data_IF_070813408069
#
_entry.id   IF_070813408069
#
_cell.length_a   1.000
_cell.length_b   1.000
_cell.length_c   1.000
_cell.angle_alpha   90.00
_cell.angle_beta   90.00
_cell.angle_gamma   90.00
#
_symmetry.space_group_name_H-M   'P 1'
#
loop_
_entity.id
_entity.type
_entity.pdbx_description
1 polymer ?
#
# COMPACT_ATOMS: atom_id res chain seq x y z
N UNK A 1 33.08 20.69 -14.47
CA UNK A 1 34.17 20.32 -15.37
C UNK A 1 33.55 18.41 -16.20
N UNK A 2 33.81 18.26 -16.92
CA UNK A 2 33.19 16.86 -18.14
C UNK A 2 34.26 16.05 -18.23
N UNK A 3 33.89 14.75 -18.44
CA UNK A 3 34.89 14.13 -19.09
C UNK A 3 33.81 13.45 -20.02
N UNK A 4 34.43 12.73 -21.41
CA UNK A 4 33.73 12.36 -22.62
C UNK A 4 33.50 10.84 -22.30
N UNK A 5 32.30 10.38 -22.43
CA UNK A 5 32.46 8.91 -22.08
C UNK A 5 31.81 8.67 -23.64
N UNK A 6 31.54 7.33 -24.17
CA UNK A 6 31.06 6.62 -25.35
C UNK A 6 30.21 5.71 -25.37
N UNK A 7 28.67 5.14 -26.42
CA UNK A 7 27.94 4.52 -26.60
C UNK A 7 28.08 3.63 -28.06
N UNK A 8 27.57 3.31 -28.10
CA UNK A 8 27.40 2.79 -29.78
C UNK A 8 26.71 3.93 -30.65
N UNK A 9 26.40 4.91 -30.49
CA UNK A 9 26.00 5.79 -30.86
C UNK A 9 27.18 7.27 -31.19
N UNK A 10 28.40 7.25 -29.97
CA UNK A 10 29.18 8.29 -30.25
C UNK A 10 29.71 8.77 -28.86
N UNK A 11 30.46 9.90 -28.97
CA UNK A 11 30.66 10.64 -27.70
C UNK A 11 29.69 11.23 -26.77
N UNK A 12 29.92 11.55 -25.79
CA UNK A 12 28.95 12.49 -25.07
C UNK A 12 29.47 13.26 -23.46
N UNK A 13 29.43 14.23 -23.13
CA UNK A 13 30.50 14.75 -22.30
C UNK A 13 29.20 14.30 -20.97
N UNK A 14 29.63 14.05 -20.03
CA UNK A 14 29.48 13.65 -18.65
C UNK A 14 30.08 14.17 -17.50
N UNK A 15 29.29 15.49 -16.69
CA UNK A 15 29.94 15.08 -15.32
C UNK A 15 31.01 14.15 -14.81
N UNK A 16 32.46 14.66 -14.01
CA UNK A 16 33.41 14.49 -13.44
C UNK A 16 32.93 13.86 -12.24
N UNK A 17 32.06 14.25 -11.65
CA UNK A 17 31.44 13.54 -10.28
C UNK A 17 30.49 12.36 -10.55
N UNK A 18 29.82 12.34 -11.48
CA UNK A 18 29.50 11.38 -11.57
C UNK A 18 29.86 10.27 -12.30
N UNK A 19 29.48 8.88 -11.65
CA UNK A 19 29.67 7.63 -11.52
C UNK A 19 28.91 6.75 -12.77
N UNK A 20 27.76 7.54 -13.41
CA UNK A 20 27.27 6.83 -14.47
C UNK A 20 27.71 7.53 -15.49
N UNK A 21 27.82 6.66 -16.94
CA UNK A 21 27.84 6.96 -18.10
C UNK A 21 27.16 7.65 -19.77
N UNK A 22 27.61 7.16 -21.15
CA UNK A 22 26.85 7.71 -21.86
C UNK A 22 25.58 7.54 -21.90
N UNK A 23 24.91 6.19 -21.42
CA UNK A 23 23.51 6.22 -22.21
C UNK A 23 22.84 6.82 -20.98
N UNK A 24 23.49 6.60 -19.70
CA UNK A 24 22.11 7.75 -18.34
C UNK A 24 22.33 9.13 -18.90
N UNK A 25 23.82 9.43 -19.44
CA UNK A 25 23.28 10.81 -19.73
C UNK A 25 22.50 11.58 -21.17
N UNK A 26 22.34 10.50 -22.10
CA UNK A 26 21.80 10.88 -22.86
C UNK A 26 20.65 10.63 -22.34
N UNK A 27 19.92 9.48 -21.89
CA UNK A 27 18.91 9.81 -21.18
C UNK A 27 18.21 10.77 -20.34
N UNK A 28 19.32 11.33 -19.43
CA UNK A 28 18.75 12.27 -18.91
C UNK A 28 18.02 13.77 -19.53
N UNK A 29 19.18 13.58 -21.13
CA UNK A 29 18.95 14.99 -22.31
C UNK A 29 17.09 14.37 -22.65
N UNK A 30 17.21 13.40 -23.25
CA UNK A 30 16.43 12.93 -24.01
C UNK A 30 14.83 12.64 -23.17
N UNK A 31 15.12 12.59 -22.06
CA UNK A 31 13.56 12.18 -21.40
C UNK A 31 13.34 13.37 -20.63
N UNK A 32 13.65 14.15 -20.69
CA UNK A 32 13.39 15.40 -19.66
C UNK A 32 11.58 15.63 -19.13
N UNK A 33 11.04 14.57 -18.70
CA UNK A 33 9.62 14.95 -18.83
C UNK A 33 9.39 14.31 -16.78
N UNK A 34 8.61 15.40 -16.51
CA UNK A 34 7.65 15.44 -15.30
C UNK A 34 9.16 15.52 -14.05
N UNK A 35 8.59 15.29 -12.83
CA UNK A 35 9.86 15.37 -11.92
C UNK A 35 9.62 14.16 -11.35
N UNK A 36 9.11 13.12 -11.67
CA UNK A 36 9.11 11.67 -10.92
C UNK A 36 10.52 10.94 -11.37
N UNK A 37 10.90 10.85 -9.98
CA UNK A 37 12.67 10.01 -10.37
C UNK A 37 12.15 8.49 -10.44
N UNK A 38 12.80 7.72 -11.06
CA UNK A 38 12.70 6.04 -10.78
C UNK A 38 12.83 5.97 -9.29
N UNK A 39 11.94 5.30 -8.61
CA UNK A 39 12.12 4.80 -7.25
C UNK A 39 13.38 4.09 -6.70
N UNK A 40 13.82 5.12 -5.27
CA UNK A 40 15.35 4.49 -5.24
C UNK A 40 15.21 2.97 -4.91
N UNK A 41 13.83 2.38 -4.53
CA UNK A 41 13.78 1.26 -4.16
C UNK A 41 13.83 0.37 -5.88
N UNK A 42 13.84 0.11 -6.57
CA UNK A 42 13.94 0.06 -7.97
C UNK A 42 15.27 -0.18 -7.97
N UNK A 43 16.10 0.62 -7.40
CA UNK A 43 17.68 0.84 -7.90
C UNK A 43 18.24 0.21 -7.52
N UNK A 44 18.20 0.08 -5.69
CA UNK A 44 18.46 -0.94 -5.35
C UNK A 44 18.13 -2.38 -5.39
N UNK A 45 17.04 -2.71 -5.88
CA UNK A 45 16.93 -3.42 -6.20
C UNK A 45 17.78 -4.21 -7.56
N UNK A 46 17.75 -3.67 -8.57
CA UNK A 46 18.62 -4.29 -9.70
C UNK A 46 19.92 -3.62 -9.31
N UNK A 47 20.69 -3.02 -8.20
CA UNK A 47 21.90 -2.99 -7.56
C UNK A 47 22.24 -4.68 -7.19
N UNK A 48 21.17 -5.33 -5.73
CA UNK A 48 20.66 -6.69 -5.58
C UNK A 48 21.18 -7.37 -6.65
N UNK A 49 20.39 -7.46 -7.64
CA UNK A 49 20.45 -8.27 -8.43
C UNK A 49 21.45 -8.45 -9.51
N UNK A 50 22.72 -6.99 -9.36
CA UNK A 50 23.86 -6.84 -10.17
C UNK A 50 25.18 -7.64 -9.32
N UNK A 51 24.63 -7.52 -7.99
CA UNK A 51 25.33 -8.38 -6.92
C UNK A 51 25.35 -9.55 -6.87
N UNK A 52 23.74 -10.29 -6.71
CA UNK A 52 23.68 -11.80 -6.88
C UNK A 52 24.04 -12.27 -8.33
N UNK A 53 24.06 -11.48 -9.74
CA UNK A 53 24.56 -11.91 -11.07
C UNK A 53 26.27 -12.23 -11.01
N UNK A 54 26.61 -11.38 -10.14
CA UNK A 54 28.41 -11.25 -10.18
C UNK A 54 28.87 -12.67 -9.43
N UNK A 55 28.22 -12.80 -8.46
CA UNK A 55 28.79 -14.39 -7.12
C UNK A 55 27.63 -15.36 -8.00
N UNK A 56 26.89 -15.15 -8.93
CA UNK A 56 26.58 -16.82 -9.50
C UNK A 56 27.29 -16.99 -10.56
N UNK A 57 27.41 -15.89 -11.52
CA UNK A 57 28.83 -16.13 -13.10
C UNK A 57 29.97 -16.38 -12.55
N UNK A 58 30.64 -15.95 -10.97
CA UNK A 58 31.81 -16.24 -11.04
C UNK A 58 31.82 -17.43 -10.30
N UNK A 59 30.96 -18.22 -9.67
CA UNK A 59 31.02 -19.54 -9.40
C UNK A 59 30.83 -20.78 -10.65
N UNK A 60 30.17 -19.94 -11.79
CA UNK A 60 30.24 -20.34 -13.10
C UNK A 60 31.52 -20.32 -14.00
N UNK A 61 31.68 -19.75 -13.64
CA UNK A 61 33.55 -19.36 -14.43
C UNK A 61 33.26 -18.12 -15.42
N UNK A 62 31.92 -18.03 -15.94
CA UNK A 62 31.35 -16.86 -16.58
C UNK A 62 32.24 -14.92 -16.32
N UNK A 63 32.52 -15.06 -15.13
CA UNK A 63 32.92 -14.12 -14.45
C UNK A 63 34.32 -14.50 -13.56
N UNK A 64 35.42 -13.39 -14.10
CA UNK A 64 36.42 -13.62 -13.19
C UNK A 64 36.63 -13.06 -11.80
N UNK A 65 36.70 -13.51 -10.91
CA UNK A 65 36.73 -13.39 -9.33
C UNK A 65 37.19 -12.29 -8.89
N UNK A 66 38.23 -11.61 -9.54
CA UNK A 66 38.66 -10.33 -9.03
C UNK A 66 37.52 -9.36 -9.35
N UNK A 67 37.16 -9.08 -11.40
CA UNK A 67 36.00 -8.83 -11.60
C UNK A 67 34.69 -8.61 -10.71
N UNK A 68 34.46 -9.87 -10.38
CA UNK A 68 33.16 -10.33 -9.40
C UNK A 68 32.77 -9.61 -7.85
N UNK A 69 34.09 -9.12 -7.62
CA UNK A 69 34.35 -8.55 -6.56
C UNK A 69 34.45 -6.89 -6.04
N UNK A 70 34.54 -6.65 -6.91
CA UNK A 70 34.67 -5.75 -7.71
C UNK A 70 33.22 -4.79 -7.71
N UNK A 71 32.66 -5.82 -8.38
CA UNK A 71 31.22 -5.44 -8.65
C UNK A 71 29.96 -5.37 -7.08
N UNK A 72 30.46 -6.38 -6.44
CA UNK A 72 29.67 -6.74 -5.21
C UNK A 72 30.14 -5.71 -4.38
N UNK A 73 31.56 -5.28 -4.12
CA UNK A 73 31.61 -4.60 -3.25
C UNK A 73 31.28 -2.73 -3.95
N UNK A 74 30.82 -2.75 -5.49
CA UNK A 74 30.39 -1.21 -5.55
C UNK A 74 28.86 -1.51 -5.31
N UNK A 75 28.00 -2.35 -5.80
CA UNK A 75 26.94 -2.68 -5.41
C UNK A 75 26.61 -2.61 -4.03
N UNK A 76 27.42 -3.01 -3.20
CA UNK A 76 26.96 -3.29 -1.48
C UNK A 76 27.04 -1.60 -1.44
N UNK A 77 27.60 -0.51 -1.54
CA UNK A 77 28.33 0.55 -1.40
C UNK A 77 26.38 1.28 -2.14
N UNK A 78 26.24 0.70 -3.13
CA UNK A 78 25.22 1.38 -3.46
C UNK A 78 23.57 0.76 -2.69
N UNK A 79 23.80 0.12 -2.13
CA UNK A 79 22.89 -0.88 -1.14
C UNK A 79 22.35 0.06 0.00
N UNK A 80 23.86 0.35 0.56
CA UNK A 80 23.82 1.26 2.02
C UNK A 80 23.34 2.66 1.42
N UNK A 81 22.89 2.75 0.49
CA UNK A 81 22.67 4.26 0.18
C UNK A 81 23.92 5.36 -0.01
N UNK A 82 25.35 4.89 -0.12
CA UNK A 82 26.11 5.46 -0.52
C UNK A 82 26.42 6.82 -1.97
N UNK A 83 25.37 6.22 -2.78
CA UNK A 83 25.22 6.36 -4.44
C UNK A 83 23.68 6.53 -4.43
N UNK A 84 23.21 6.86 -4.08
CA UNK A 84 21.69 7.46 -4.37
C UNK A 84 21.41 8.85 -5.52
N UNK A 85 22.40 9.51 -4.92
CA UNK A 85 22.28 10.93 -6.09
C UNK A 85 22.48 10.65 -7.21
N UNK A 86 23.42 9.06 -8.00
CA UNK A 86 23.77 9.12 -8.85
C UNK A 86 22.85 8.37 -10.31
N UNK A 87 21.21 7.91 -9.62
CA UNK A 87 20.44 7.59 -10.15
C UNK A 87 19.37 8.96 -10.28
N UNK A 88 19.48 9.43 -11.75
CA UNK A 88 19.22 10.46 -11.78
C UNK A 88 17.89 10.79 -12.76
N UNK A 89 17.42 9.02 -12.98
CA UNK A 89 16.51 9.22 -13.95
C UNK A 89 15.59 9.08 -13.70
N UNK A 90 14.41 9.47 -14.92
CA UNK A 90 13.31 9.79 -14.66
C UNK A 90 12.27 8.59 -14.47
N UNK A 91 10.78 8.33 -14.40
CA UNK A 91 9.97 7.15 -14.43
C UNK A 91 9.71 7.56 -15.90
N UNK A 92 9.54 8.35 -16.59
CA UNK A 92 9.07 8.49 -18.02
C UNK A 92 9.99 8.29 -18.87
N UNK A 93 10.73 7.44 -18.94
CA UNK A 93 11.85 6.70 -19.70
C UNK A 93 11.31 5.88 -20.82
N UNK A 94 12.61 5.05 -21.21
CA UNK A 94 12.14 3.73 -22.06
C UNK A 94 10.91 2.70 -21.17
N UNK A 95 9.97 2.33 -21.74
CA UNK A 95 8.95 1.40 -20.93
C UNK A 95 9.61 0.10 -20.92
N UNK A 96 11.01 -0.36 -21.02
CA UNK A 96 11.01 -1.44 -20.47
C UNK A 96 11.93 -1.23 -19.31
N UNK A 97 12.20 -0.28 -19.24
CA UNK A 97 13.55 0.19 -17.92
C UNK A 97 14.88 -0.21 -18.41
N UNK A 98 15.28 -0.01 -19.53
CA UNK A 98 16.48 -0.72 -20.26
C UNK A 98 17.32 0.80 -19.41
N UNK A 99 17.18 2.11 -19.42
CA UNK A 99 17.80 3.08 -19.12
C UNK A 99 18.52 3.29 -17.54
N UNK A 100 17.37 2.74 -16.77
CA UNK A 100 17.58 2.37 -15.55
C UNK A 100 18.74 1.58 -14.86
N UNK A 101 18.32 0.21 -16.08
CA UNK A 101 18.87 -0.82 -15.73
C UNK A 101 20.74 -0.72 -16.14
N UNK A 102 20.76 0.08 -17.72
CA UNK A 102 22.00 0.65 -17.81
C UNK A 102 22.83 1.87 -16.64
N UNK A 103 22.06 2.48 -16.41
CA UNK A 103 22.20 3.52 -15.21
C UNK A 103 22.89 2.68 -13.99
N UNK A 104 22.41 1.99 -13.59
CA UNK A 104 22.76 0.93 -12.28
C UNK A 104 23.93 0.09 -12.59
N UNK A 105 24.38 0.00 -13.88
CA UNK A 105 25.16 -0.97 -14.58
C UNK A 105 26.50 -0.17 -14.98
N UNK A 106 26.16 1.04 -15.27
CA UNK A 106 27.62 2.31 -15.14
C UNK A 106 27.75 2.69 -14.30
N UNK A 107 26.96 3.16 -12.99
CA UNK A 107 27.28 3.55 -11.61
C UNK A 107 28.22 2.04 -11.32
N UNK A 108 27.60 0.99 -10.84
CA UNK A 108 28.03 0.02 -10.54
C UNK A 108 29.94 -0.26 -11.58
N UNK A 109 29.95 -0.32 -12.38
CA UNK A 109 30.91 -0.16 -13.45
C UNK A 109 31.63 0.69 -13.14
N UNK A 110 31.48 1.97 -13.46
CA UNK A 110 32.48 3.80 -12.95
C UNK A 110 33.10 3.33 -11.49
N UNK A 111 31.84 3.02 -10.87
CA UNK A 111 32.59 2.74 -9.19
C UNK A 111 33.45 1.90 -8.88
N UNK A 112 33.51 0.60 -9.27
CA UNK A 112 34.66 -0.59 -9.95
C UNK A 112 35.64 -0.38 -9.84
N UNK A 113 35.75 0.49 -11.24
CA UNK A 113 37.01 0.89 -11.62
C UNK A 113 37.58 2.06 -11.05
N UNK A 114 36.77 3.04 -10.44
CA UNK A 114 37.42 3.82 -9.05
C UNK A 114 38.05 2.90 -7.94
N UNK A 115 37.66 1.86 -7.83
CA UNK A 115 37.98 0.90 -6.73
C UNK A 115 39.65 0.41 -7.23
N UNK A 116 39.06 0.08 -8.11
CA UNK A 116 40.58 -0.36 -8.94
C UNK A 116 41.57 -0.23 -9.18
N UNK A 117 41.34 1.34 -9.91
CA UNK A 117 42.53 2.04 -10.51
C UNK A 117 42.57 3.80 -9.93
N UNK A 118 41.76 4.13 -9.32
CA UNK A 118 41.43 5.33 -8.99
C UNK A 118 41.17 6.15 -9.80
N UNK A 119 40.02 5.70 -11.42
CA UNK A 119 39.57 7.26 -12.45
C UNK A 119 37.99 6.39 -12.03
N UNK A 120 37.21 7.50 -12.08
CA UNK A 120 35.87 7.28 -11.76
C UNK A 120 35.53 7.07 -13.00
N UNK A 121 34.19 6.47 -13.47
CA UNK A 121 33.67 5.75 -14.53
C UNK A 121 34.28 5.13 -15.51
N UNK A 122 34.28 5.35 -16.80
CA UNK A 122 35.10 4.33 -18.05
C UNK A 122 34.64 2.75 -18.03
N UNK A 123 35.10 1.75 -18.69
CA UNK A 123 34.76 0.76 -18.94
C UNK A 123 36.20 -0.20 -19.04
N UNK A 124 37.00 -0.19 -17.71
CA UNK A 124 37.66 -0.76 -18.03
C UNK A 124 38.55 -0.72 -15.82
N UNK A 125 38.89 -1.85 -15.54
CA UNK A 125 38.29 -3.25 -15.98
C UNK A 125 37.12 -3.78 -15.59
N UNK A 126 36.34 -2.80 -15.32
CA UNK A 126 35.00 -3.59 -15.45
C UNK A 126 34.27 -2.88 -16.63
N UNK A 127 33.53 -3.41 -17.56
CA UNK A 127 31.88 -2.98 -18.50
C UNK A 127 30.98 -3.50 -18.18
N UNK A 128 30.26 -1.99 -18.24
CA UNK A 128 28.77 -1.92 -17.75
C UNK A 128 27.94 -3.29 -18.48
N UNK A 129 28.37 -3.58 -19.64
CA UNK A 129 27.63 -4.66 -20.56
C UNK A 129 27.93 -6.03 -20.06
N UNK A 130 29.19 -6.33 -21.00
CA UNK A 130 29.64 -7.62 -20.62
C UNK A 130 30.50 -8.20 -18.91
N UNK A 131 30.52 -7.26 -18.13
CA UNK A 131 30.64 -7.89 -17.02
C UNK A 131 29.32 -7.51 -16.28
N UNK A 132 28.90 -6.21 -15.66
CA UNK A 132 27.84 -5.87 -14.93
C UNK A 132 26.79 -6.23 -14.83
N UNK A 133 26.59 -6.85 -16.47
CA UNK A 133 25.32 -7.07 -17.24
C UNK A 133 25.50 -8.61 -18.06
N UNK A 134 26.65 -9.19 -17.21
CA UNK A 134 26.69 -10.61 -17.84
C UNK A 134 25.14 -11.60 -17.52
N UNK A 135 25.06 -12.43 -18.80
CA UNK A 135 23.96 -13.22 -18.39
C UNK A 135 22.34 -12.50 -18.46
N UNK A 136 22.23 -11.31 -18.53
CA UNK A 136 21.26 -10.34 -18.14
C UNK A 136 20.47 -9.69 -19.56
N UNK A 137 19.27 -9.13 -19.25
CA UNK A 137 19.15 -8.18 -20.28
C UNK A 137 17.82 -7.18 -18.90
N UNK A 138 18.10 -6.22 -20.09
CA UNK A 138 17.13 -5.14 -19.09
C UNK A 138 15.74 -5.81 -18.90
N UNK A 139 15.11 -6.44 -19.95
CA UNK A 139 13.78 -7.38 -20.26
C UNK A 139 13.55 -7.93 -18.92
N UNK A 140 14.45 -8.97 -18.37
CA UNK A 140 14.50 -9.43 -17.36
C UNK A 140 14.63 -9.02 -15.80
N UNK A 141 15.70 -8.07 -16.01
CA UNK A 141 16.23 -7.33 -14.71
C UNK A 141 15.52 -6.39 -14.21
N UNK A 142 14.64 -6.00 -14.94
CA UNK A 142 13.84 -4.84 -15.09
C UNK A 142 12.68 -5.03 -13.68
N UNK A 143 11.86 -6.20 -14.67
CA UNK A 143 10.39 -6.72 -13.74
C UNK A 143 11.10 -7.39 -12.46
N UNK A 144 12.05 -7.99 -12.66
CA UNK A 144 12.82 -8.81 -11.07
C UNK A 144 12.82 -7.71 -10.18
N UNK A 145 13.24 -6.61 -10.55
CA UNK A 145 13.50 -5.33 -9.56
C UNK A 145 12.04 -4.70 -9.39
N UNK A 146 11.41 -4.55 -10.19
CA UNK A 146 9.90 -4.30 -9.30
C UNK A 146 9.28 -5.59 -8.66
N UNK A 147 9.30 -6.62 -8.81
CA UNK A 147 8.90 -7.85 -8.26
C UNK A 147 9.72 -7.43 -6.04
N UNK A 148 10.91 -7.52 -6.90
CA UNK A 148 11.90 -7.64 -5.47
C UNK A 148 11.41 -5.96 -4.49
N UNK A 149 11.35 -5.03 -4.99
CA UNK A 149 10.93 -3.84 -4.44
C UNK A 149 9.79 -3.49 -3.91
N UNK A 150 8.80 -4.30 -4.51
CA UNK A 150 7.15 -4.74 -4.06
C UNK A 150 7.07 -5.52 -3.06
N UNK A 151 7.72 -6.66 -3.09
CA UNK A 151 8.22 -7.43 -2.16
C UNK A 151 8.28 -6.99 -0.53
N UNK A 152 9.73 -6.16 -0.71
CA UNK A 152 10.54 -6.03 0.05
C UNK A 152 9.24 -4.66 1.08
N UNK A 153 9.08 -3.87 0.09
CA UNK A 153 7.81 -2.40 0.12
C UNK A 153 6.30 -2.90 1.29
N UNK A 154 5.94 -4.22 0.93
CA UNK A 154 4.65 -4.79 1.43
C UNK A 154 5.22 -5.72 2.91
N UNK A 155 6.49 -6.20 2.89
CA UNK A 155 6.41 -7.07 3.81
C UNK A 155 6.80 -6.29 5.16
N UNK A 156 8.14 -5.35 4.60
CA UNK A 156 8.90 -3.89 5.47
C UNK A 156 8.28 -2.84 6.13
N UNK A 157 7.14 -2.18 5.33
CA UNK A 157 6.56 -1.07 5.53
C UNK A 157 5.19 -1.50 5.44
N UNK A 158 4.14 -2.17 4.67
CA UNK A 158 2.76 -1.89 4.56
C UNK A 158 1.92 -2.93 5.52
N UNK A 159 2.68 -4.09 5.57
CA UNK A 159 2.15 -5.51 6.52
C UNK A 159 2.17 -4.69 8.32
N UNK A 160 3.34 -4.21 8.61
CA UNK A 160 3.47 -3.68 9.67
C UNK A 160 2.56 -2.68 9.86
N UNK A 161 2.37 -1.88 9.24
CA UNK A 161 1.62 -0.51 9.64
C UNK A 161 0.30 -0.57 9.46
N UNK A 162 -0.13 -2.20 9.10
CA UNK A 162 -1.62 -2.14 8.90
C UNK A 162 -1.54 -2.58 10.00
N UNK A 163 -1.28 -4.09 10.47
CA UNK A 163 -0.79 -4.61 12.23
C UNK A 163 -1.06 -3.65 12.98
N UNK A 164 -0.47 -2.52 13.18
CA UNK A 164 0.04 -1.24 13.92
C UNK A 164 -1.39 -0.48 14.11
N UNK A 165 -2.41 -0.31 12.98
CA UNK A 165 -3.56 0.30 12.70
C UNK A 165 -5.07 -0.66 13.54
N UNK A 166 -4.84 -2.12 13.11
CA UNK A 166 -5.94 -3.24 12.75
C UNK A 166 -5.75 -3.32 14.29
N UNK A 167 -4.68 -3.61 15.50
CA UNK A 167 -4.35 -4.10 16.26
C UNK A 167 -5.04 -2.60 17.33
N UNK A 168 -4.40 -1.79 17.14
CA UNK A 168 -5.05 0.01 17.85
C UNK A 168 -6.92 -0.37 17.81
N UNK A 169 -7.29 -0.27 16.42
CA UNK A 169 -8.69 -0.29 16.64
C UNK A 169 -9.12 -1.61 17.43
N UNK A 170 -8.62 -2.51 17.14
CA UNK A 170 -8.98 -4.13 18.11
C UNK A 170 -9.09 -3.26 19.57
N UNK A 171 -7.83 -2.84 19.99
CA UNK A 171 -7.74 -2.71 21.41
C UNK A 171 -9.13 -1.01 21.80
N UNK A 172 -9.50 -1.06 21.12
CA UNK A 172 -10.42 0.15 21.40
C UNK A 172 -11.80 -0.43 21.32
N UNK A 173 -11.87 -1.56 20.35
CA UNK A 173 -13.41 -2.57 20.19
C UNK A 173 -13.37 -3.12 21.14
N UNK A 174 -12.32 -3.76 22.20
CA UNK A 174 -12.34 -4.40 22.99
C UNK A 174 -12.82 -3.50 24.10
N UNK A 175 -12.28 -2.55 24.46
CA UNK A 175 -12.42 -1.24 25.83
C UNK A 175 -14.05 -0.40 25.47
N UNK A 176 -14.54 -0.47 24.42
CA UNK A 176 -15.86 -0.31 24.35
C UNK A 176 -16.86 -0.80 23.98
N UNK A 177 -16.74 -2.41 24.26
CA UNK A 177 -17.50 -3.65 23.96
C UNK A 177 -18.53 -3.72 24.40
N UNK A 178 -18.55 -3.06 25.42
CA UNK A 178 -20.02 -2.86 26.44
C UNK A 178 -20.93 -1.43 26.27
N UNK A 179 -20.09 -0.23 25.43
CA UNK A 179 -20.93 0.63 24.80
C UNK A 179 -21.60 0.95 23.85
N UNK A 180 -23.29 1.11 24.89
CA UNK A 180 -24.03 1.16 23.79
C UNK A 180 -24.49 2.43 22.65
N UNK A 181 -24.57 2.19 21.88
CA UNK A 181 -25.02 3.15 20.93
C UNK A 181 -26.15 3.58 20.11
N UNK A 182 -27.11 3.91 19.39
CA UNK A 182 -27.58 3.76 18.33
C UNK A 182 -27.00 3.54 16.76
N UNK A 183 -27.35 2.40 16.17
CA UNK A 183 -26.72 2.13 14.73
C UNK A 183 -27.79 2.99 13.41
N UNK A 184 -27.09 2.96 12.72
CA UNK A 184 -27.74 3.98 11.45
C UNK A 184 -27.76 3.21 10.12
N UNK A 185 -28.46 2.88 9.56
CA UNK A 185 -28.77 2.68 8.10
C UNK A 185 -29.33 3.65 7.20
N UNK A 186 -29.36 3.92 6.42
CA UNK A 186 -29.31 4.60 5.06
C UNK A 186 -29.63 5.65 6.21
N UNK A 187 -28.34 6.61 6.40
CA UNK A 187 -28.29 7.47 8.02
C UNK A 187 -29.95 8.05 8.78
N UNK A 188 -30.52 6.95 8.76
CA UNK A 188 -31.45 7.13 9.71
C UNK A 188 -31.16 6.31 10.98
N UNK A 189 -31.78 6.49 11.80
CA UNK A 189 -31.83 5.58 13.13
C UNK A 189 -31.79 4.37 12.96
N UNK A 190 -31.75 3.80 13.41
CA UNK A 190 -31.55 2.12 13.80
C UNK A 190 -31.91 1.46 14.69
N UNK A 191 -31.43 0.23 15.03
CA UNK A 191 -31.29 -0.79 16.39
C UNK A 191 -30.04 -0.28 16.93
N UNK A 192 -30.19 -0.59 18.55
CA UNK A 192 -28.88 -0.40 18.88
C UNK A 192 -27.83 -0.98 18.94
N UNK A 193 -26.81 -0.81 18.75
CA UNK A 193 -25.25 -1.47 18.87
C UNK A 193 -24.11 -0.78 19.83
N UNK A 194 -23.01 -1.96 20.25
CA UNK A 194 -21.96 -1.74 20.65
C UNK A 194 -21.26 -0.74 19.85
N UNK A 195 -20.48 0.34 21.03
CA UNK A 195 -19.62 1.20 19.98
C UNK A 195 -18.27 0.18 19.66
N UNK A 196 -17.91 -0.91 20.81
CA UNK A 196 -17.20 -1.98 20.08
C UNK A 196 -17.12 -2.99 18.73
N UNK A 197 -18.63 -2.89 18.38
CA UNK A 197 -19.01 -3.98 17.59
C UNK A 197 -18.70 -2.99 16.28
N UNK A 198 -19.23 -2.13 16.48
CA UNK A 198 -19.00 -1.01 15.25
C UNK A 198 -17.12 -0.97 14.90
N UNK A 199 -16.47 -0.97 15.75
CA UNK A 199 -15.03 -0.53 15.69
C UNK A 199 -14.36 -2.25 15.53
N UNK A 200 -15.22 -3.35 15.73
CA UNK A 200 -15.01 -4.50 15.11
C UNK A 200 -14.99 -4.93 14.02
N UNK A 201 -16.16 -4.52 13.18
CA UNK A 201 -15.92 -4.06 11.82
C UNK A 201 -14.91 -3.69 10.91
N UNK A 202 -14.41 -2.44 11.36
CA UNK A 202 -13.04 -1.46 10.38
C UNK A 202 -12.27 -3.39 10.66
N UNK A 203 -11.70 -3.89 12.24
CA UNK A 203 -10.86 -4.88 11.93
C UNK A 203 -11.13 -5.65 11.15
N UNK A 204 -12.67 -5.88 10.79
CA UNK A 204 -12.38 -7.49 10.05
C UNK A 204 -12.21 -7.16 8.69
N UNK A 205 -12.62 -5.61 8.42
CA UNK A 205 -12.37 -5.16 6.64
C UNK A 205 -11.00 -5.25 6.68
N UNK A 206 -10.32 -4.66 7.76
CA UNK A 206 -8.69 -4.41 7.38
C UNK A 206 -8.12 -5.79 7.52
N UNK A 207 -8.33 -6.75 8.16
CA UNK A 207 -8.36 -8.00 8.46
C UNK A 207 -8.33 -9.04 6.99
N UNK A 208 -9.09 -8.39 6.15
CA UNK A 208 -9.85 -8.95 4.56
C UNK A 208 -8.84 -8.90 3.41
N UNK A 209 -8.30 -6.98 3.52
CA UNK A 209 -7.62 -6.32 2.94
C UNK A 209 -6.24 -7.18 2.96
N UNK A 210 -5.81 -7.36 4.14
CA UNK A 210 -4.56 -8.00 5.13
C UNK A 210 -4.09 -9.61 4.22
N UNK A 211 -5.23 -10.29 4.10
CA UNK A 211 -5.35 -11.48 3.94
C UNK A 211 -4.74 -11.62 2.29
N UNK A 212 -5.89 -10.98 1.70
CA UNK A 212 -5.67 -10.19 0.07
C UNK A 212 -4.15 -10.36 -0.43
N UNK A 213 -4.16 -9.06 0.47
CA UNK A 213 -2.53 -8.85 0.03
C UNK A 213 -1.07 -10.33 0.61
N UNK A 214 -1.36 -10.84 1.24
CA UNK A 214 -0.90 -12.25 2.07
C UNK A 214 -0.71 -13.05 1.21
N UNK A 215 -2.48 -13.09 -0.11
CA UNK A 215 -2.16 -13.77 -0.87
C UNK A 215 -1.94 -13.89 -2.66
N UNK A 216 -1.40 -12.22 -2.57
CA UNK A 216 -0.95 -12.00 -3.89
C UNK A 216 0.68 -12.06 -3.43
N UNK A 217 1.75 -12.15 -2.82
CA UNK A 217 2.65 -12.42 -2.34
C UNK A 217 3.11 -13.28 -3.31
N UNK A 218 3.14 -14.69 -2.96
CA UNK A 218 3.75 -15.87 -3.41
C UNK A 218 4.03 -15.44 -5.00
N UNK A 219 2.72 -15.09 -6.11
CA UNK A 219 3.07 -14.71 -7.45
C UNK A 219 3.96 -13.64 -7.33
N UNK A 220 3.93 -12.48 -6.39
CA UNK A 220 5.04 -11.37 -6.66
C UNK A 220 6.71 -11.86 -6.20
N UNK A 221 6.94 -13.02 -5.71
CA UNK A 221 7.90 -13.79 -5.56
C UNK A 221 8.44 -14.68 -6.57
N UNK A 222 8.10 -14.79 -7.70
CA UNK A 222 8.16 -14.51 -8.97
C UNK A 222 9.34 -14.32 -10.11
N UNK A 223 10.48 -14.69 -10.17
CA UNK A 223 11.08 -13.43 -10.37
C UNK A 223 11.11 -14.25 -12.30
N UNK A 224 11.35 -12.76 -12.90
CA UNK A 224 11.55 -13.09 -14.28
C UNK A 224 13.31 -13.18 -15.06
N UNK A 225 14.12 -13.53 -13.86
CA UNK A 225 15.71 -12.73 -14.53
C UNK A 225 15.74 -14.21 -14.66
N UNK A 226 16.84 -14.76 -15.67
CA UNK A 226 17.16 -15.68 -17.00
C UNK A 226 16.29 -15.90 -17.75
N UNK A 227 15.30 -14.92 -18.28
CA UNK A 227 14.66 -14.85 -19.15
C UNK A 227 15.31 -14.37 -20.61
N UNK A 228 16.18 -13.31 -20.04
CA UNK A 228 17.07 -12.44 -21.23
C UNK A 228 16.16 -11.71 -22.16
N UNK A 229 16.46 -11.54 -23.29
CA UNK A 229 15.82 -10.65 -23.96
C UNK A 229 14.28 -11.27 -24.61
N UNK A 230 13.62 -12.33 -24.40
CA UNK A 230 12.16 -12.30 -24.86
C UNK A 230 11.51 -14.15 -24.33
N UNK A 231 12.46 -14.44 -23.64
CA UNK A 231 12.11 -15.67 -22.67
C UNK A 231 12.96 -16.80 -22.51
N UNK A 232 13.53 -16.90 -23.63
CA UNK A 232 14.05 -18.50 -23.64
C UNK A 232 15.26 -18.54 -23.47
N UNK A 233 16.19 -17.20 -22.17
CA UNK A 233 17.02 -17.71 -21.74
C UNK A 233 18.33 -17.45 -22.58
N UNK A 234 18.56 -16.89 -24.05
CA UNK A 234 19.90 -17.15 -24.86
C UNK A 234 20.72 -16.10 -24.09
N UNK A 235 21.97 -16.54 -24.34
CA UNK A 235 23.03 -15.98 -23.66
C UNK A 235 23.40 -16.12 -21.89
N UNK A 236 22.51 -16.62 -21.38
CA UNK A 236 22.23 -17.35 -19.65
C UNK A 236 22.85 -18.63 -19.70
N UNK A 237 23.59 -18.80 -18.91
CA UNK A 237 24.42 -20.01 -18.82
C UNK A 237 23.17 -21.03 -18.51
N UNK A 238 23.12 -22.80 -18.77
CA UNK A 238 22.74 -23.23 -18.06
C UNK A 238 22.13 -23.50 -16.61
N UNK A 239 20.93 -23.28 -15.69
CA UNK A 239 20.69 -23.39 -14.83
C UNK A 239 21.03 -21.83 -13.50
N UNK A 240 21.37 -20.66 -14.71
CA UNK A 240 21.33 -19.66 -14.22
C UNK A 240 20.04 -18.95 -13.66
N UNK A 241 18.68 -18.99 -13.66
CA UNK A 241 17.95 -18.58 -13.54
C UNK A 241 17.12 -19.40 -12.12
N UNK A 242 17.54 -20.36 -11.65
CA UNK A 242 17.37 -21.06 -10.79
C UNK A 242 18.72 -20.75 -9.41
N UNK A 243 19.91 -20.68 -9.88
CA UNK A 243 21.11 -20.05 -8.67
C UNK A 243 20.59 -18.72 -8.67
N UNK A 244 20.38 -17.91 -9.38
CA UNK A 244 19.90 -16.38 -9.22
C UNK A 244 18.90 -16.19 -8.15
N UNK A 245 17.90 -16.86 -8.64
CA UNK A 245 16.69 -16.40 -7.81
C UNK A 245 16.97 -16.87 -6.18
N UNK A 246 17.69 -17.89 -6.43
CA UNK A 246 18.27 -18.37 -5.03
C UNK A 246 18.82 -17.88 -4.05
N UNK A 247 20.25 -17.43 -4.79
CA UNK A 247 20.81 -16.26 -4.38
C UNK A 247 20.39 -15.00 -3.98
N UNK A 248 19.29 -14.57 -5.09
CA UNK A 248 18.62 -13.00 -4.39
C UNK A 248 17.92 -13.37 -3.44
N UNK A 249 17.00 -15.01 -2.93
CA UNK A 249 16.32 -15.41 -1.97
C UNK A 249 17.20 -15.19 -0.94
N UNK A 250 18.30 -15.33 -0.96
CA UNK A 250 19.48 -15.63 0.45
C UNK A 250 19.64 -14.26 1.13
N UNK A 251 20.47 -13.45 0.26
CA UNK A 251 20.61 -11.96 0.17
C UNK A 251 19.34 -11.35 0.65
N UNK A 252 18.16 -11.53 -0.01
CA UNK A 252 16.79 -10.43 0.66
C UNK A 252 16.12 -10.72 1.21
N UNK A 253 16.46 -12.20 2.17
CA UNK A 253 15.15 -13.13 3.19
C UNK A 253 14.09 -13.06 2.39
N UNK A 254 13.50 -13.29 1.26
CA UNK A 254 12.71 -13.54 0.63
C UNK A 254 12.27 -14.22 -0.21
N UNK A 255 10.85 -15.41 0.21
CA UNK A 255 10.52 -16.44 -0.21
C UNK A 255 10.54 -16.52 -2.25
N UNK A 256 11.71 -16.03 -2.60
CA UNK A 256 11.94 -15.68 -4.47
C UNK A 256 12.31 -17.00 -4.96
N UNK A 257 11.54 -16.92 -6.09
CA UNK A 257 11.38 -18.49 -6.87
C UNK A 257 11.85 -18.05 -8.45
N UNK A 258 12.49 -19.14 -9.34
CA UNK A 258 12.20 -19.05 -10.40
C UNK A 258 10.92 -18.74 -10.97
N UNK A 259 10.63 -17.93 -12.02
CA UNK A 259 8.97 -17.74 -12.49
C UNK A 259 8.84 -19.21 -13.38
N UNK A 260 8.26 -19.80 -13.18
CA UNK A 260 7.96 -21.18 -14.42
C UNK A 260 7.57 -20.94 -15.99
N UNK A 261 6.92 -19.80 -16.42
CA UNK A 261 7.12 -19.31 -17.36
C UNK A 261 7.78 -17.94 -17.66
N UNK A 262 8.96 -18.05 -18.28
CA UNK A 262 9.18 -16.85 -18.54
C UNK A 262 9.13 -15.89 -19.67
N UNK A 263 8.15 -16.42 -20.82
CA UNK A 263 7.76 -15.23 -21.40
C UNK A 263 6.20 -14.59 -20.81
N UNK A 264 5.75 -15.12 -19.92
CA UNK A 264 4.81 -14.19 -19.38
C UNK A 264 5.19 -13.42 -18.12
N UNK A 265 6.50 -13.92 -17.35
CA UNK A 265 7.28 -12.97 -16.86
C UNK A 265 7.44 -11.32 -17.51
N UNK A 266 7.91 -11.74 -18.90
CA UNK A 266 8.14 -10.71 -19.02
C UNK A 266 6.84 -9.61 -20.15
N UNK A 267 5.91 -10.62 -21.03
CA UNK A 267 4.94 -9.65 -21.38
C UNK A 267 4.20 -9.68 -20.67
N UNK A 268 3.53 -10.04 -19.40
CA UNK A 268 2.60 -9.35 -18.71
C UNK A 268 2.92 -8.94 -17.15
N UNK A 269 2.07 -8.43 -16.28
CA UNK A 269 2.41 -7.80 -14.97
C UNK A 269 1.32 -8.23 -13.83
N UNK A 270 0.44 -9.52 -14.48
CA UNK A 270 -0.60 -10.02 -13.74
C UNK A 270 -0.32 -10.03 -12.14
N UNK A 271 0.83 -10.28 -11.79
CA UNK A 271 0.74 -10.44 -10.51
C UNK A 271 1.04 -9.44 -9.76
N UNK A 272 1.63 -7.91 -10.30
CA UNK A 272 1.33 -6.65 -9.86
C UNK A 272 0.17 -5.82 -9.90
N UNK A 273 -0.34 -6.53 -10.86
CA UNK A 273 -2.17 -6.24 -10.64
C UNK A 273 -2.97 -6.77 -9.89
N UNK A 274 -2.28 -7.99 -9.41
CA UNK A 274 -3.24 -8.89 -8.28
C UNK A 274 -3.03 -8.35 -6.89
N UNK A 275 -1.89 -7.83 -7.09
CA UNK A 275 -1.02 -7.02 -5.86
C UNK A 275 -2.04 -5.93 -5.09
N UNK A 276 -2.01 -4.98 -6.96
CA UNK A 276 -2.39 -3.80 -7.05
C UNK A 276 -3.93 -3.27 -6.21
N UNK A 277 -5.10 -4.70 -7.08
CA UNK A 277 -6.19 -5.22 -7.03
C UNK A 277 -6.65 -5.42 -4.96
N UNK A 278 -5.51 -5.74 -4.63
CA UNK A 278 -5.26 -5.84 -3.18
C UNK A 278 -5.07 -4.87 -2.45
N UNK A 279 -3.98 -4.02 -2.66
CA UNK A 279 -4.18 -2.21 -2.06
C UNK A 279 -5.39 -1.88 -2.13
N UNK A 280 -5.80 -1.60 -3.30
CA UNK A 280 -7.17 -1.33 -3.59
C UNK A 280 -8.36 -1.41 -2.92
N UNK A 281 -8.41 -2.84 -2.60
CA UNK A 281 -9.47 -3.49 -1.10
C UNK A 281 -9.27 -2.92 -0.04
N UNK A 282 -7.85 -2.43 0.54
CA UNK A 282 -7.29 -1.93 1.52
C UNK A 282 -7.85 -1.06 1.82
N UNK A 283 -7.56 -0.05 0.52
CA UNK A 283 -8.20 1.57 0.22
C UNK A 283 -9.40 1.75 0.73
N UNK A 284 -10.22 0.84 0.07
CA UNK A 284 -11.72 0.83 0.50
C UNK A 284 -12.27 1.14 2.07
N UNK A 285 -11.57 -0.03 2.09
CA UNK A 285 -11.55 -0.15 3.62
C UNK A 285 -11.47 1.13 4.73
N UNK A 286 -10.28 2.12 4.25
CA UNK A 286 -9.33 2.40 4.87
C UNK A 286 -10.76 4.15 4.65
N UNK A 287 -11.17 4.14 3.19
CA UNK A 287 -11.96 5.40 2.67
C UNK A 287 -13.46 5.44 3.65
N UNK A 288 -13.47 4.06 4.28
CA UNK A 288 -15.13 3.87 4.87
C UNK A 288 -14.65 4.92 6.20
N UNK A 289 -13.58 4.08 6.89
CA UNK A 289 -13.09 4.17 8.06
C UNK A 289 -12.76 5.52 8.73
N UNK A 290 -12.23 6.23 7.66
CA UNK A 290 -12.05 7.72 7.71
C UNK A 290 -13.29 8.62 7.77
N UNK A 291 -14.33 8.25 6.43
CA UNK A 291 -15.87 8.70 6.55
C UNK A 291 -16.61 8.74 7.71
N UNK A 292 -16.14 7.61 8.23
CA UNK A 292 -17.37 6.85 9.42
C UNK A 292 -16.79 7.75 10.87
N UNK A 293 -15.70 7.45 11.16
CA UNK A 293 -14.99 8.70 12.44
C UNK A 293 -15.12 10.34 11.94
N UNK A 294 -15.16 10.67 10.89
CA UNK A 294 -15.56 11.65 10.72
C UNK A 294 -16.50 12.34 10.79
N UNK A 295 -17.90 11.63 10.95
CA UNK A 295 -18.84 11.66 10.73
C UNK A 295 -19.77 11.34 12.38
N UNK A 296 -19.41 10.47 13.08
CA UNK A 296 -18.93 10.28 14.31
C UNK A 296 -18.63 11.46 15.06
N UNK A 297 -17.57 12.05 14.52
CA UNK A 297 -16.77 13.40 14.89
C UNK A 297 -17.36 15.17 14.72
N UNK A 298 -18.28 14.43 14.04
CA UNK A 298 -18.91 16.13 13.69
C UNK A 298 -20.17 16.44 14.54
N UNK A 299 -19.67 18.08 14.89
CA UNK A 299 -19.95 18.61 15.91
C UNK A 299 -19.21 20.17 16.13
N UNK A 300 -18.86 20.21 17.26
CA UNK A 300 -18.78 20.02 18.62
C UNK A 300 -20.57 19.77 19.23
N UNK A 301 -21.75 20.99 18.29
CA UNK A 301 -22.95 20.91 18.90
C UNK A 301 -24.05 20.52 18.27
N UNK A 302 -23.81 20.63 16.63
CA UNK A 302 -24.74 20.67 15.35
C UNK A 302 -24.09 19.06 14.61
N UNK A 303 -23.78 18.62 15.13
CA UNK A 303 -23.53 17.09 14.41
C UNK A 303 -23.65 15.81 14.97
N UNK A 304 -23.19 14.39 14.93
CA UNK A 304 -23.63 13.42 16.17
C UNK A 304 -22.56 13.70 17.20
N UNK A 305 -21.20 14.39 17.44
CA UNK A 305 -20.26 14.34 18.40
C UNK A 305 -20.43 13.16 19.16
N UNK A 306 -20.41 12.04 18.40
CA UNK A 306 -20.91 11.07 19.14
C UNK A 306 -19.06 10.27 19.58
N UNK A 307 -18.19 10.73 19.12
CA UNK A 307 -16.68 10.83 19.55
C UNK A 307 -15.70 12.17 19.30
N UNK A 308 -14.78 12.31 20.09
CA UNK A 308 -14.17 13.13 20.23
C UNK A 308 -12.82 12.53 20.04
N UNK A 309 -12.29 13.38 18.44
CA UNK A 309 -11.08 13.15 18.00
C UNK A 309 -9.60 13.85 18.51
N UNK A 310 -8.75 13.60 18.34
CA UNK A 310 -7.66 14.18 18.76
C UNK A 310 -7.40 15.55 18.24
N UNK A 311 -6.96 16.61 18.66
CA UNK A 311 -7.09 17.72 18.40
C UNK A 311 -5.68 17.88 18.15
N UNK A 312 -4.83 17.77 17.17
CA UNK A 312 -3.56 17.82 16.34
C UNK A 312 -3.40 19.37 16.39
N UNK A 313 -4.20 20.52 15.55
CA UNK A 313 -3.80 21.47 15.32
C UNK A 313 -4.79 22.29 14.78
N UNK A 314 -4.78 23.47 15.25
CA UNK A 314 -6.24 24.61 15.11
C UNK A 314 -6.25 24.52 13.78
N UNK A 315 -7.73 24.29 13.74
CA UNK A 315 -8.65 24.03 12.52
C UNK A 315 -8.93 24.66 11.37
N UNK A 316 -8.60 26.15 12.36
CA UNK A 316 -9.44 27.45 11.17
C UNK A 316 -8.78 28.83 11.60
N UNK A 317 -7.90 29.04 10.40
CA UNK A 317 -7.51 30.63 10.48
C UNK A 317 -8.73 31.95 11.18
N UNK A 318 -10.03 31.76 11.14
CA UNK A 318 -11.23 32.48 10.80
C UNK A 318 -11.77 32.05 12.36
N UNK A 319 -11.67 31.28 12.98
CA UNK A 319 -12.86 30.37 13.44
C UNK A 319 -11.93 29.74 14.75
N UNK A 320 -11.93 30.84 15.93
CA UNK A 320 -10.99 30.00 17.08
C UNK A 320 -11.55 29.21 17.75
N UNK A 321 -10.92 28.28 18.27
CA UNK A 321 -11.06 27.22 18.91
C UNK A 321 -11.41 25.74 18.30
N UNK A 322 -11.97 26.10 16.75
CA UNK A 322 -12.43 24.95 15.65
C UNK A 322 -11.12 23.77 15.77
N UNK A 323 -11.64 22.92 15.71
CA UNK A 323 -10.72 21.58 15.37
C UNK A 323 -11.19 20.58 14.52
N UNK A 324 -10.66 20.14 12.87
CA UNK A 324 -10.81 19.39 11.89
C UNK A 324 -10.35 18.12 12.52
N UNK A 325 -11.03 17.36 11.68
CA UNK A 325 -11.08 15.83 11.89
C UNK A 325 -10.20 15.75 10.44
N UNK A 326 -8.95 16.74 10.65
CA UNK A 326 -7.59 16.24 9.81
C UNK A 326 -7.13 15.01 9.54
N UNK A 327 -6.78 13.75 10.15
CA UNK A 327 -6.32 12.54 9.63
C UNK A 327 -7.28 12.03 9.04
N UNK A 328 -8.59 12.62 9.32
CA UNK A 328 -9.30 11.75 8.21
C UNK A 328 -9.63 11.94 6.86
N UNK A 329 -9.27 13.12 6.87
CA UNK A 329 -9.22 14.08 5.76
C UNK A 329 -8.06 13.10 5.24
N UNK A 330 -7.02 13.51 5.32
CA UNK A 330 -6.04 12.87 4.79
C UNK A 330 -5.93 11.64 4.75
N UNK A 331 -6.38 10.28 5.17
CA UNK A 331 -6.38 9.27 4.99
C UNK A 331 -7.81 9.18 3.80
N UNK A 332 -8.85 9.81 3.60
CA UNK A 332 -9.48 9.93 2.79
C UNK A 332 -8.92 10.32 1.04
N UNK A 333 -8.07 11.34 1.16
CA UNK A 333 -7.41 11.67 0.30
C UNK A 333 -6.58 10.35 -0.43
N UNK A 334 -5.80 10.09 0.21
CA UNK A 334 -4.29 9.02 -0.16
C UNK A 334 -5.17 7.92 -0.56
N UNK A 335 -6.56 7.42 0.12
CA UNK A 335 -6.94 6.09 -0.72
C UNK A 335 -7.97 6.49 -1.88
N UNK A 336 -8.45 7.72 -2.28
CA UNK A 336 -8.50 8.30 -3.55
C UNK A 336 -7.39 8.16 -4.85
N UNK A 337 -6.32 8.30 -3.87
CA UNK A 337 -4.72 8.15 -4.84
C UNK A 337 -4.66 6.69 -5.64
N UNK A 338 -5.02 5.98 -4.24
CA UNK A 338 -4.46 4.82 -4.25
C UNK A 338 -5.92 3.98 -5.42
N UNK A 339 -6.94 3.94 -5.55
CA UNK A 339 -7.80 3.98 -6.21
C UNK A 339 -7.63 4.26 -7.35
N UNK A 340 -7.28 5.72 -7.87
CA UNK A 340 -6.21 6.38 -8.85
C UNK A 340 -5.15 5.36 -9.93
N UNK A 341 -3.93 5.52 -8.76
CA UNK A 341 -2.77 4.34 -9.13
C UNK A 341 -3.48 3.01 -9.62
N UNK A 342 -4.31 2.47 -8.77
CA UNK A 342 -4.83 1.15 -9.31
C UNK A 342 -5.57 0.94 -11.01
N UNK A 343 -6.10 1.81 -11.17
CA UNK A 343 -6.62 2.17 -12.99
C UNK A 343 -5.46 2.16 -13.55
N UNK A 344 -4.58 3.14 -13.03
CA UNK A 344 -3.53 3.62 -14.21
C UNK A 344 -2.74 1.81 -14.33
N UNK A 345 -2.23 1.52 -13.65
CA UNK A 345 -1.50 0.04 -13.04
C UNK A 345 -2.42 -0.99 -14.19
N UNK A 346 -4.02 -1.08 -13.58
CA UNK A 346 -4.50 -2.03 -14.75
C UNK A 346 -5.08 -1.76 -16.03
N UNK A 347 -5.00 -0.51 -16.38
CA UNK A 347 -4.49 -0.09 -17.85
C UNK A 347 -2.97 -0.40 -18.28
N UNK A 348 -1.99 0.11 -17.98
CA UNK A 348 -0.97 0.04 -18.40
C UNK A 348 -0.21 -1.33 -18.51
N UNK A 349 -1.02 -2.30 -17.74
CA UNK A 349 -0.72 -3.88 -18.03
C UNK A 349 -0.97 -4.31 -19.02
N UNK A 350 -2.52 -4.08 -19.32
CA UNK A 350 -3.49 -3.66 -20.54
C UNK A 350 -2.52 -3.98 -21.94
N UNK A 351 -1.36 -3.06 -21.71
CA UNK A 351 -0.89 -2.85 -22.98
C UNK A 351 0.17 -3.49 -23.11
N UNK A 352 0.49 -4.95 -22.88
CA UNK A 352 1.59 -5.67 -23.59
C UNK A 352 1.11 -6.47 -24.91
N UNK A 353 2.76 -5.94 -25.95
CA UNK A 353 2.73 -6.02 -27.15
C UNK A 353 3.81 -7.18 -27.23
N UNK A 354 3.42 -8.52 -27.73
CA UNK A 354 4.00 -9.76 -28.06
C UNK A 354 4.61 -9.85 -26.98
N UNK A 355 6.36 -10.36 -27.23
CA UNK A 355 7.31 -10.62 -25.98
C UNK A 355 7.18 -9.68 -24.68
N UNK A 356 6.77 -8.34 -24.87
CA UNK A 356 7.47 -7.58 -23.78
C UNK A 356 6.25 -6.47 -23.51
N UNK A 357 5.83 -6.22 -22.15
CA UNK A 357 4.67 -5.08 -21.93
C UNK A 357 6.00 -3.93 -21.47
N UNK A 358 6.10 -3.04 -21.82
CA UNK A 358 6.67 -1.75 -22.20
C UNK A 358 6.30 -0.29 -21.53
N UNK A 359 5.14 -0.76 -20.39
CA UNK A 359 4.75 -0.08 -19.35
C UNK A 359 5.48 0.03 -17.75
N UNK A 360 6.61 -1.02 -17.96
CA UNK A 360 6.86 -1.32 -16.61
C UNK A 360 7.15 0.34 -15.85
N UNK A 361 8.10 0.68 -15.83
CA UNK A 361 8.24 1.73 -15.06
C UNK A 361 6.96 2.95 -14.01
N UNK A 362 5.89 3.20 -15.21
CA UNK A 362 4.91 3.80 -14.91
C UNK A 362 3.56 2.63 -13.92
N UNK A 363 3.86 1.32 -14.19
CA UNK A 363 3.69 0.09 -13.52
C UNK A 363 4.20 0.01 -11.99
N UNK A 364 5.39 0.30 -11.85
CA UNK A 364 6.25 -0.26 -10.31
C UNK A 364 5.71 1.06 -9.69
N UNK A 365 6.06 2.68 -10.39
CA UNK A 365 5.93 3.66 -9.76
C UNK A 365 4.73 3.63 -8.91
N UNK A 366 3.14 3.58 -9.66
CA UNK A 366 1.78 3.58 -8.97
C UNK A 366 2.10 2.57 -7.73
N UNK A 367 2.41 1.72 -8.31
CA UNK A 367 2.50 0.58 -6.92
C UNK A 367 3.41 0.65 -5.91
N UNK A 368 4.17 1.31 -5.99
CA UNK A 368 5.42 1.97 -4.88
C UNK A 368 4.58 3.13 -3.92
N UNK A 369 4.05 3.74 -4.56
CA UNK A 369 3.72 5.07 -4.11
C UNK A 369 2.24 4.96 -3.42
N UNK A 370 1.11 3.66 -3.55
CA UNK A 370 0.15 3.35 -3.37
C UNK A 370 1.25 2.31 -1.90
N UNK A 371 1.66 1.58 -1.46
CA UNK A 371 2.43 0.75 -0.93
C UNK A 371 2.80 1.77 0.14
N UNK A 372 3.76 3.03 -0.37
CA UNK A 372 3.93 4.03 1.05
C UNK A 372 3.10 5.12 1.52
N UNK A 373 1.95 5.37 0.22
CA UNK A 373 1.04 5.99 1.15
C UNK A 373 -0.14 5.24 1.92
N UNK A 374 -0.18 3.95 1.36
CA UNK A 374 -1.15 2.87 2.80
C UNK A 374 -0.37 3.23 4.13
N UNK A 375 0.86 2.60 4.16
CA UNK A 375 1.40 2.28 4.72
C UNK A 375 1.61 3.59 6.20
N UNK A 376 2.37 4.86 5.47
CA UNK A 376 2.07 6.20 6.19
C UNK A 376 0.75 6.41 6.67
N UNK A 377 0.11 6.50 5.82
CA UNK A 377 -1.67 6.55 6.00
C UNK A 377 -2.17 5.73 7.26
N UNK A 378 -1.75 4.26 7.18
CA UNK A 378 -2.10 3.38 8.75
C UNK A 378 -1.12 4.07 9.32
N UNK A 379 0.18 3.81 9.69
CA UNK A 379 0.82 4.39 11.12
C UNK A 379 0.15 6.12 11.16
N UNK A 380 0.46 6.85 10.48
CA UNK A 380 -0.32 8.23 11.36
C UNK A 380 -1.52 8.39 11.17
N UNK A 381 -2.82 7.67 10.65
CA UNK A 381 -3.70 7.65 11.79
C UNK A 381 -4.23 6.60 12.61
N UNK A 382 -3.35 5.64 13.07
CA UNK A 382 -3.42 5.33 14.44
C UNK A 382 -2.50 6.16 15.31
N UNK A 383 -1.50 6.78 15.23
CA UNK A 383 -1.02 7.47 16.19
C UNK A 383 -1.51 8.59 16.48
N UNK A 384 -2.36 9.13 15.30
CA UNK A 384 -2.50 10.66 15.54
C UNK A 384 -4.34 10.66 15.54
N UNK A 385 -5.18 9.62 15.29
CA UNK A 385 -6.32 9.53 16.03
C UNK A 385 -7.29 8.48 16.43
N UNK A 386 -6.57 7.06 16.08
CA UNK A 386 -7.32 5.92 16.95
C UNK A 386 -6.55 5.52 18.26
N UNK A 387 -5.28 6.12 18.64
CA UNK A 387 -4.75 5.71 19.94
C UNK A 387 -5.43 6.16 20.80
N UNK A 388 -5.64 7.79 20.72
CA UNK A 388 -6.84 8.96 21.20
C UNK A 388 -8.12 8.99 20.90
N UNK A 389 -8.42 7.86 20.02
CA UNK A 389 -10.04 8.03 20.00
C UNK A 389 -10.83 7.95 21.47
N UNK A 390 -12.08 8.73 21.72
CA UNK A 390 -12.44 9.07 23.24
C UNK A 390 -14.33 9.23 22.61
N UNK A 391 -14.72 8.05 22.80
CA UNK A 391 -16.24 7.98 22.83
C UNK A 391 -17.12 9.22 23.96
N UNK A 392 -18.17 9.71 23.36
CA UNK A 392 -19.02 10.09 24.22
C UNK A 392 -20.41 9.76 24.72
N UNK A 393 -19.81 8.89 25.75
CA UNK A 393 -20.58 8.19 25.92
C UNK A 393 -22.30 8.83 26.85
N UNK A 394 -22.20 9.84 27.10
CA UNK A 394 -23.25 10.49 27.31
C UNK A 394 -24.05 11.17 25.97
N UNK A 395 -23.18 11.63 25.18
CA UNK A 395 -24.32 12.05 23.55
C UNK A 395 -24.25 10.87 22.89
N UNK A 396 -24.00 9.06 23.26
CA UNK A 396 -24.49 8.17 22.39
C UNK A 396 -25.70 7.59 23.41
N UNK A 397 -25.69 7.67 24.65
CA UNK A 397 -26.67 7.38 25.41
C UNK A 397 -28.10 8.24 24.61
N UNK A 398 -27.52 9.80 25.01
CA UNK A 398 -28.91 10.92 24.62
C UNK A 398 -29.57 10.32 23.18
N UNK A 399 -28.72 9.88 21.74
CA UNK A 399 -29.66 9.61 20.65
C UNK A 399 -30.11 8.34 21.00
N UNK A 400 -29.46 6.95 21.73
CA UNK A 400 -29.88 6.03 21.73
C UNK A 400 -31.75 6.41 22.39
N UNK A 401 -31.51 7.20 23.64
CA UNK A 401 -33.24 7.45 24.37
C UNK A 401 -33.87 8.41 23.61
N UNK A 402 -33.66 9.10 22.43
CA UNK A 402 -34.60 9.67 21.77
C UNK A 402 -34.78 9.17 20.64
N UNK A 403 -33.93 7.89 20.28
CA UNK A 403 -34.01 6.69 18.82
C UNK A 403 -35.36 6.55 19.09
N UNK A 404 -36.51 6.75 17.66
CA UNK A 404 -37.98 5.54 17.99
C UNK A 404 -37.37 4.20 17.63
N UNK A 405 -36.69 4.06 16.83
CA UNK A 405 -36.18 2.27 16.42
C UNK A 405 -35.40 1.59 17.77
N UNK A 406 -35.89 1.85 19.16
CA UNK A 406 -36.03 1.02 20.18
C UNK A 406 -37.27 0.46 19.85
N UNK A 407 -38.03 0.50 19.77
CA UNK A 407 -39.31 -0.01 19.32
C UNK A 407 -39.78 -1.09 18.66
N UNK A 408 -38.59 -1.48 17.89
CA UNK A 408 -38.64 -2.86 17.45
C UNK A 408 -38.57 -4.30 18.33
N UNK A 409 -37.85 -4.07 19.35
CA UNK A 409 -38.03 -4.80 20.72
C UNK A 409 -39.44 -5.00 21.02
N UNK A 410 -40.30 -4.38 20.54
CA UNK A 410 -41.95 -4.71 20.71
C UNK A 410 -42.28 -5.98 20.11
N UNK A 411 -41.88 -5.83 18.19
CA UNK A 411 -42.31 -6.33 17.44
C UNK A 411 -42.76 -8.31 17.82
N UNK A 412 -42.34 -8.77 18.29
CA UNK A 412 -42.50 -10.08 19.23
C UNK A 412 -43.50 -10.40 20.19
N UNK A 413 -43.89 -8.86 21.06
CA UNK A 413 -45.01 -9.03 22.06
C UNK A 413 -45.88 -9.14 21.21
N UNK A 414 -46.13 -7.50 20.69
CA UNK A 414 -47.52 -6.77 20.30
C UNK A 414 -47.53 -6.59 18.90
N UNK A 415 -46.85 -7.47 17.93
CA UNK A 415 -46.69 -7.30 16.42
C UNK A 415 -46.27 -6.40 15.70
N UNK A 416 -45.69 -6.17 14.71
CA UNK A 416 -45.28 -5.36 13.75
C UNK A 416 -46.18 -3.77 13.72
N UNK A 417 -47.27 -4.00 13.43
CA UNK A 417 -48.41 -2.78 13.00
C UNK A 417 -48.53 -2.21 14.14
N UNK A 418 -48.76 -3.02 15.48
CA UNK A 418 -48.99 -2.10 17.03
C UNK A 418 -47.45 -1.09 17.58
N UNK A 419 -46.46 -2.03 17.14
CA UNK A 419 -45.13 -1.30 17.26
C UNK A 419 -44.88 0.56 16.34
N UNK A 420 -45.60 0.08 14.81
CA UNK A 420 -45.26 0.76 13.99
C UNK A 420 -46.14 1.82 14.62
N UNK A 421 -47.84 2.09 15.25
CA UNK A 421 -48.81 2.67 15.34
C UNK A 421 -47.89 3.71 17.12
N UNK A 422 -47.48 3.05 17.43
CA UNK A 422 -46.59 3.79 18.16
C UNK A 422 -45.28 4.49 18.19
N UNK A 423 -44.51 3.78 17.02
CA UNK A 423 -43.19 5.15 16.42
C UNK A 423 -44.25 6.20 15.92
N UNK A 424 -45.18 5.70 15.06
CA UNK A 424 -46.18 6.76 14.45
C UNK A 424 -46.41 7.79 15.49
N UNK A 425 -47.28 7.66 16.43
CA UNK A 425 -47.41 8.25 17.14
C UNK A 425 -46.25 9.07 17.79
N UNK A 426 -45.53 8.72 18.62
CA UNK A 426 -44.74 9.02 19.21
C UNK A 426 -43.58 10.29 18.70
N UNK A 427 -43.46 10.14 17.52
CA UNK A 427 -42.95 10.87 16.27
C UNK A 427 -43.73 12.42 15.74
N UNK A 428 -45.09 11.91 15.93
CA UNK A 428 -45.70 13.25 15.45
C UNK A 428 -46.25 13.89 16.56
N UNK A 429 -46.19 13.47 17.90
CA UNK A 429 -46.59 14.24 19.39
C UNK A 429 -45.59 14.62 19.97
N UNK A 430 -44.01 14.31 19.55
CA UNK A 430 -43.08 14.39 20.44
C UNK A 430 -42.68 13.89 21.36
N UNK A 431 -43.30 13.01 21.41
CA UNK A 431 -43.42 11.93 22.55
C UNK A 431 -42.39 10.85 22.89
N UNK A 432 -41.71 10.34 24.21
CA UNK A 432 -41.29 9.04 23.84
C UNK A 432 -41.93 7.84 23.68
N UNK A 433 -41.27 6.92 22.79
CA UNK A 433 -41.76 5.79 22.69
C UNK A 433 -42.77 5.03 24.15
N UNK A 434 -42.33 5.41 25.43
CA UNK A 434 -43.27 4.73 26.58
C UNK A 434 -44.47 5.64 26.94
N UNK A 435 -44.39 6.72 26.53
CA UNK A 435 -45.22 7.59 26.65
C UNK A 435 -46.41 7.07 25.69
N UNK A 436 -46.12 6.92 24.18
CA UNK A 436 -47.23 6.67 22.96
C UNK A 436 -47.93 5.42 23.62
N UNK A 437 -46.63 3.98 23.74
CA UNK A 437 -46.90 2.68 24.12
C UNK A 437 -48.20 2.98 25.20
N UNK A 438 -47.90 3.34 25.82
CA UNK A 438 -48.86 3.32 27.48
C UNK A 438 -49.93 4.42 27.07
N UNK A 439 -50.25 5.88 26.81
CA UNK A 439 -51.49 5.98 25.90
C UNK A 439 -52.04 5.33 24.80
N UNK A 440 -51.41 4.42 24.26
CA UNK A 440 -52.39 3.43 22.25
C UNK A 440 -52.66 2.37 23.93
N UNK A 441 -52.09 2.22 25.30
CA UNK A 441 -52.85 0.62 25.64
C UNK A 441 -52.27 -0.32 25.15
N UNK A 442 -51.24 -0.67 24.80
CA UNK A 442 -50.61 -2.15 24.19
C UNK A 442 -50.07 -2.36 24.84
N UNK A 443 -49.21 -1.66 25.79
CA UNK A 443 -48.49 -2.41 26.83
C UNK A 443 -48.59 -2.13 27.90
N UNK A 444 -48.08 -2.27 29.24
CA UNK A 444 -47.98 -1.61 30.49
C UNK A 444 -46.64 -1.51 30.98
N UNK A 445 -46.85 -0.52 31.74
CA UNK A 445 -45.16 0.58 32.28
C UNK A 445 -43.63 -0.48 32.64
N UNK A 446 -44.31 -1.86 33.15
CA UNK A 446 -43.48 -3.19 33.56
C UNK A 446 -43.44 -3.84 32.39
N UNK A 447 -44.31 -4.34 31.47
CA UNK A 447 -43.89 -4.40 30.04
C UNK A 447 -42.91 -3.52 29.31
N UNK A 448 -42.71 -2.47 29.01
CA UNK A 448 -42.24 -1.64 28.63
C UNK A 448 -40.34 -1.96 29.40
N UNK A 449 -40.90 -1.69 30.53
CA UNK A 449 -39.00 -2.14 31.38
C UNK A 449 -38.59 -3.30 30.95
N UNK A 450 -39.10 -4.35 30.80
CA UNK A 450 -38.84 -5.91 31.10
C UNK A 450 -38.70 -6.13 29.10
N UNK A 451 -39.17 -5.11 28.11
CA UNK A 451 -39.19 -5.81 26.86
C UNK A 451 -38.39 -4.92 26.26
N UNK A 452 -37.91 -3.65 26.46
CA UNK A 452 -36.85 -2.38 25.85
C UNK A 452 -35.94 -2.60 26.24
N UNK A 453 -34.97 -3.26 26.33
CA UNK A 453 -33.63 -3.15 27.26
C UNK A 453 -32.43 -2.96 25.85
N UNK A 454 -32.25 -1.62 25.96
CA UNK A 454 -30.77 -1.75 25.16
C UNK A 454 -29.97 -2.46 24.52
N UNK A 455 -29.16 -3.12 25.88
CA UNK A 455 -28.27 -3.78 26.05
C UNK A 455 -28.31 -5.34 25.65
N UNK A 456 -30.11 -5.49 25.98
CA UNK A 456 -30.47 -7.36 25.50
C UNK A 456 -30.82 -6.89 24.25
N UNK A 457 -30.56 -6.00 23.37
CA UNK A 457 -30.84 -5.66 21.53
C UNK A 457 -30.06 -5.87 21.12
N UNK A 458 -29.12 -6.45 21.46
CA UNK A 458 -27.16 -6.46 20.43
C UNK A 458 -27.20 -7.68 20.17
N UNK A 459 -28.04 -8.73 20.28
CA UNK A 459 -27.64 -9.84 19.57
C UNK A 459 -29.10 -11.47 19.47
N UNK A 460 -29.07 -12.30 19.03
CA UNK A 460 -29.98 -12.92 18.80
C UNK A 460 -30.57 -13.56 19.96
N UNK A 461 -31.88 -13.35 19.83
CA UNK A 461 -32.93 -13.90 21.02
C UNK A 461 -32.62 -15.37 21.09
N UNK A 462 -32.68 -15.74 22.66
CA UNK A 462 -33.53 -16.80 22.89
C UNK A 462 -34.70 -16.75 22.90
N UNK A 463 -35.56 -17.28 21.89
CA UNK A 463 -37.20 -17.60 21.98
C UNK A 463 -37.31 -19.00 22.85
N UNK A 464 -37.47 -18.51 24.38
CA UNK A 464 -37.33 -19.76 24.76
C UNK A 464 -39.35 -19.56 25.43
#
# INVERSE_FOLDING_TARGET
>A
MSRTETDSIGPIEVPNDAYWGAQTQRSLINFAIGQERMPLAVLHALALIKKAAARVNSRSGELPADIARLIEQAADEVLEGQHDSQFPLVVWQTGSGTQSNMNVNEVIAGRANELAGGQRGGKSPVHPNDHVNRAQSSNDCFPTAMHIAAAQAVRHCLLPALAELRDGLQEQAQRHANLVKTGRTHMMDATPITFGQELSAFVAQLGHAEAAIRAALPAVCELAQGGTAVGTGLNAPAGFAEAIAAELAALSGLPLTSAPNKFAALSGHEPLVQLSGALKTLAVALMKLANDLRLLGSGPRAGFAEVRLPANEPGSSIMPGKVNPTQCEALSMLACQVLGNDATIGFAASQGHLQLNVFKPVIIHNLLQSIRLLADGCRNFQQHCVAELQPDAAQMAAHLENGLMLVTALNPHIGYDKAAEIAKKAYAEGSTLRQAALQLGYLSEEQFDQWVRPQDMLGAGRHD
#
